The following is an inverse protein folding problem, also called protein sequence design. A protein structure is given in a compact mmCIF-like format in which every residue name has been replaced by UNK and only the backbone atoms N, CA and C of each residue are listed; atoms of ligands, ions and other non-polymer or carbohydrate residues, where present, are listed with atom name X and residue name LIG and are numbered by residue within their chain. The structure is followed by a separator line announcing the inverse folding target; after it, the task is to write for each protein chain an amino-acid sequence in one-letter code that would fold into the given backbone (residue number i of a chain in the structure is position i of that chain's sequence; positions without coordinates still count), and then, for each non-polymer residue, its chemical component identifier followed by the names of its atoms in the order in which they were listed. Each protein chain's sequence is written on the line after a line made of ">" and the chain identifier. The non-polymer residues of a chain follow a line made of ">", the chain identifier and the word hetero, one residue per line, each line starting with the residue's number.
data_IF_246551080646
#
_entry.id   IF_246551080646
#
_cell.length_a   1.000
_cell.length_b   1.000
_cell.length_c   1.000
_cell.angle_alpha   90.00
_cell.angle_beta   90.00
_cell.angle_gamma   90.00
#
_symmetry.space_group_name_H-M   'P 1'
#
loop_
_entity.id
_entity.type
_entity.pdbx_description
1 polymer ?
#
# COMPACT_ATOMS: atom_id res chain seq x y z
N UNK A 1 3.24 -0.05 28.74
CA UNK A 1 2.73 -1.21 29.25
C UNK A 1 4.32 -1.77 29.91
N UNK A 2 5.21 -1.77 30.54
CA UNK A 2 6.26 -2.45 30.73
C UNK A 2 6.70 -3.56 30.34
N UNK A 3 7.33 -4.07 28.49
CA UNK A 3 7.83 -4.67 27.93
C UNK A 3 9.25 -5.17 28.92
N UNK A 4 9.14 -5.64 30.22
CA UNK A 4 10.27 -6.08 30.78
C UNK A 4 9.82 -7.50 30.64
N UNK A 5 11.26 -7.88 30.14
CA UNK A 5 11.10 -9.32 29.94
C UNK A 5 11.19 -10.30 31.52
N UNK A 6 10.55 -11.70 31.49
CA UNK A 6 10.48 -12.53 32.26
C UNK A 6 11.53 -12.63 33.11
N UNK A 7 11.90 -12.61 34.52
CA UNK A 7 12.64 -13.11 35.36
C UNK A 7 13.61 -14.69 34.52
N UNK A 8 15.05 -14.41 34.39
CA UNK A 8 15.70 -15.78 34.13
C UNK A 8 15.32 -17.34 34.47
N UNK A 9 14.69 -17.02 36.10
CA UNK A 9 14.18 -18.56 36.68
C UNK A 9 12.37 -19.23 35.64
N UNK A 10 11.88 -17.70 35.56
CA UNK A 10 10.85 -17.93 34.47
C UNK A 10 10.71 -18.88 33.41
N UNK A 11 12.12 -18.21 32.67
CA UNK A 11 12.18 -18.99 31.09
C UNK A 11 12.54 -19.95 31.41
N UNK A 12 13.63 -20.22 32.41
CA UNK A 12 13.90 -21.62 32.22
C UNK A 12 13.23 -22.98 32.62
N UNK A 13 12.15 -22.18 33.40
CA UNK A 13 10.89 -23.23 33.88
C UNK A 13 9.99 -23.63 32.60
N UNK A 14 9.65 -22.40 31.82
CA UNK A 14 8.90 -22.99 30.56
C UNK A 14 10.07 -23.30 29.74
N UNK A 15 11.15 -22.67 29.41
CA UNK A 15 11.76 -24.10 28.81
C UNK A 15 12.28 -25.20 28.51
N UNK A 16 12.11 -25.62 30.14
CA UNK A 16 11.77 -27.60 30.47
C UNK A 16 10.86 -27.82 29.89
N UNK A 17 9.70 -27.43 30.93
CA UNK A 17 8.36 -27.23 30.24
C UNK A 17 7.98 -27.37 28.68
N UNK A 18 8.07 -26.85 27.95
CA UNK A 18 8.71 -27.16 26.38
C UNK A 18 9.57 -27.94 25.94
N UNK A 19 10.60 -28.29 26.77
CA UNK A 19 11.05 -29.08 25.84
C UNK A 19 12.83 -28.06 24.80
N UNK A 20 13.89 -28.55 25.05
CA UNK A 20 14.98 -28.14 23.77
C UNK A 20 14.31 -28.21 22.12
N UNK A 21 13.29 -29.19 21.93
CA UNK A 21 13.64 -29.74 20.46
C UNK A 21 12.05 -30.25 19.98
N UNK A 22 11.51 -29.47 20.61
CA UNK A 22 9.82 -28.98 19.94
C UNK A 22 9.72 -28.89 18.62
N UNK A 23 9.90 -29.57 17.34
CA UNK A 23 9.57 -29.07 16.17
C UNK A 23 8.42 -27.79 16.29
N UNK A 24 8.73 -27.27 15.10
CA UNK A 24 7.93 -25.91 14.78
C UNK A 24 6.41 -26.71 15.11
N UNK A 25 5.28 -26.14 15.70
CA UNK A 25 4.01 -26.88 15.80
C UNK A 25 3.39 -26.86 14.30
N UNK A 26 3.42 -27.83 13.60
CA UNK A 26 2.48 -27.50 12.25
C UNK A 26 1.50 -27.34 12.92
N UNK A 27 1.14 -26.05 12.99
CA UNK A 27 -0.47 -25.82 13.13
C UNK A 27 -1.07 -26.98 12.12
N UNK A 28 -2.35 -27.36 12.98
CA UNK A 28 -2.96 -28.85 12.87
C UNK A 28 -4.17 -27.49 11.84
N UNK A 29 -3.48 -27.40 10.65
CA UNK A 29 -4.09 -26.59 9.48
C UNK A 29 -4.89 -27.87 8.32
N UNK A 30 -5.50 -28.43 8.89
CA UNK A 30 -6.43 -29.11 7.87
C UNK A 30 -4.88 -29.17 6.54
N UNK A 31 -5.10 -30.42 5.04
CA UNK A 31 -4.41 -29.74 4.41
C UNK A 31 -5.15 -29.52 3.09
N UNK A 32 -6.53 -28.94 3.31
CA UNK A 32 -7.04 -27.73 2.48
C UNK A 32 -6.53 -26.28 3.01
N UNK A 33 -6.70 -26.08 1.50
CA UNK A 33 -5.95 -24.89 0.98
C UNK A 33 -6.66 -23.80 1.96
N UNK A 34 -5.88 -22.23 2.21
CA UNK A 34 -6.24 -21.57 3.01
C UNK A 34 -7.44 -21.03 2.56
N UNK A 35 -7.88 -20.70 1.06
CA UNK A 35 -9.44 -19.98 0.88
C UNK A 35 -10.50 -21.02 1.58
N UNK A 36 -10.24 -22.28 1.28
CA UNK A 36 -11.17 -23.71 1.65
C UNK A 36 -11.36 -23.51 3.56
N UNK A 37 -10.31 -23.07 4.39
CA UNK A 37 -9.84 -22.86 5.43
C UNK A 37 -11.05 -21.70 5.90
N UNK A 38 -11.21 -20.72 5.32
CA UNK A 38 -11.69 -19.66 5.62
C UNK A 38 -13.20 -19.48 5.42
N UNK A 39 -13.76 -20.22 4.34
CA UNK A 39 -15.35 -20.95 3.96
C UNK A 39 -15.80 -21.74 4.85
N UNK A 40 -14.79 -22.57 5.33
CA UNK A 40 -15.48 -23.69 6.24
C UNK A 40 -15.44 -23.35 7.84
N UNK A 41 -14.28 -22.32 7.94
CA UNK A 41 -14.35 -21.26 9.15
C UNK A 41 -14.87 -20.04 9.42
N UNK A 42 -16.27 -19.98 7.98
CA UNK A 42 -16.58 -18.74 7.77
C UNK A 42 -17.94 -18.27 9.09
N UNK A 43 -18.33 -19.70 9.67
CA UNK A 43 -19.33 -19.46 10.92
C UNK A 43 -19.02 -18.93 11.95
N UNK A 44 -17.88 -19.40 12.38
CA UNK A 44 -17.34 -19.40 13.58
C UNK A 44 -16.56 -18.13 13.76
N UNK A 45 -15.86 -17.37 12.58
CA UNK A 45 -15.31 -16.14 12.31
C UNK A 45 -16.11 -15.26 12.15
N UNK A 46 -17.11 -15.21 12.19
CA UNK A 46 -18.68 -14.45 11.94
C UNK A 46 -19.00 -14.14 13.37
N UNK A 47 -19.00 -15.46 14.68
CA UNK A 47 -19.62 -15.11 15.70
C UNK A 47 -18.82 -14.90 16.81
N UNK A 48 -17.39 -15.10 16.28
CA UNK A 48 -15.97 -14.22 16.87
C UNK A 48 -16.05 -12.87 17.04
N UNK A 49 -16.41 -12.74 15.97
CA UNK A 49 -16.58 -11.15 15.66
C UNK A 49 -17.83 -10.69 16.08
N UNK A 50 -19.02 -11.31 15.93
CA UNK A 50 -20.01 -10.61 16.50
C UNK A 50 -19.83 -10.50 17.63
N UNK A 51 -19.56 -11.94 18.62
CA UNK A 51 -19.12 -11.42 20.05
C UNK A 51 -18.08 -10.42 20.59
N UNK A 52 -17.07 -10.12 19.88
CA UNK A 52 -15.76 -9.20 19.98
C UNK A 52 -16.68 -8.18 20.09
N UNK A 53 -17.47 -7.65 18.95
CA UNK A 53 -18.45 -6.35 18.36
C UNK A 53 -19.19 -6.57 19.76
N UNK A 54 -20.18 -7.39 20.34
CA UNK A 54 -20.63 -6.87 21.96
C UNK A 54 -20.04 -6.68 23.04
N UNK A 55 -18.66 -7.46 22.76
CA UNK A 55 -18.20 -7.12 24.37
C UNK A 55 -17.31 -5.79 24.18
N UNK A 56 -16.90 -5.41 23.00
CA UNK A 56 -16.47 -3.92 22.62
C UNK A 56 -17.44 -2.72 23.15
N UNK A 57 -18.67 -2.88 23.17
CA UNK A 57 -20.07 -2.85 23.31
C UNK A 57 -20.28 -2.03 24.91
N UNK A 58 -19.94 -3.81 25.89
CA UNK A 58 -20.62 -3.89 26.86
C UNK A 58 -19.48 -3.19 27.62
N UNK A 59 -18.03 -3.49 27.49
CA UNK A 59 -17.04 -2.89 27.93
C UNK A 59 -16.65 -1.31 28.42
N UNK A 60 -17.15 -0.35 28.37
CA UNK A 60 -16.78 0.96 28.53
C UNK A 60 -15.31 1.10 28.87
N UNK A 61 -14.41 0.27 29.18
CA UNK A 61 -13.31 0.41 30.28
C UNK A 61 -11.91 0.37 29.06
N UNK A 62 -12.00 1.17 27.82
CA UNK A 62 -10.41 1.93 28.23
C UNK A 62 -9.20 1.10 27.35
N UNK A 63 -9.69 0.13 26.67
CA UNK A 63 -8.88 -0.61 25.79
C UNK A 63 -8.92 -1.27 24.69
N UNK A 64 -8.92 0.32 23.70
CA UNK A 64 -8.60 0.44 22.13
C UNK A 64 -7.28 -0.30 21.44
N UNK A 65 -7.46 -1.49 21.14
CA UNK A 65 -6.42 -2.32 21.06
C UNK A 65 -6.21 -2.18 19.39
N UNK A 66 -5.67 -1.19 18.90
CA UNK A 66 -4.41 -1.01 18.06
C UNK A 66 -4.61 -0.91 16.57
N UNK A 67 -5.91 -0.48 16.00
CA UNK A 67 -6.08 -0.24 14.32
C UNK A 67 -6.66 1.38 14.17
N UNK A 68 -7.21 2.03 15.60
CA UNK A 68 -7.77 3.67 15.19
C UNK A 68 -6.70 4.47 15.92
N UNK A 69 -5.90 3.85 16.35
CA UNK A 69 -4.93 5.05 17.30
C UNK A 69 -3.58 5.49 16.05
N UNK A 70 -3.51 4.75 14.87
CA UNK A 70 -2.91 6.01 13.92
C UNK A 70 -3.47 6.80 13.44
N UNK A 71 -4.94 6.91 13.49
CA UNK A 71 -5.65 8.38 12.59
C UNK A 71 -5.66 9.23 13.37
N UNK A 72 -5.72 9.52 14.50
CA UNK A 72 -5.78 10.37 15.41
C UNK A 72 -4.50 11.54 15.67
N UNK A 73 -3.10 11.06 15.79
CA UNK A 73 -2.08 11.51 15.74
C UNK A 73 -1.65 11.78 14.33
N UNK A 74 -2.23 11.45 13.24
CA UNK A 74 -2.34 11.58 11.75
C UNK A 74 -3.20 12.83 11.41
N UNK A 75 -3.89 12.94 12.22
CA UNK A 75 -5.04 14.13 11.90
C UNK A 75 -4.41 15.28 12.10
N UNK A 76 -4.09 15.15 13.94
CA UNK A 76 -3.11 16.41 14.70
C UNK A 76 -2.01 16.67 13.75
N UNK A 77 -1.21 15.92 13.05
CA UNK A 77 0.16 16.68 12.37
C UNK A 77 -0.65 16.67 11.26
N UNK A 78 -1.75 16.77 10.73
CA UNK A 78 -1.95 17.23 9.21
C UNK A 78 -2.95 18.43 9.85
N UNK A 79 -3.61 18.53 10.87
CA UNK A 79 -3.81 19.69 11.07
C UNK A 79 -2.63 21.13 11.91
N UNK A 80 -1.99 20.82 12.31
CA UNK A 80 -0.47 21.29 12.90
C UNK A 80 -0.12 21.26 11.17
N UNK A 81 0.33 20.69 10.01
CA UNK A 81 0.73 20.98 8.80
C UNK A 81 -0.41 21.95 7.92
N UNK A 82 -0.91 22.24 7.96
CA UNK A 82 -1.68 23.73 7.79
C UNK A 82 -0.74 24.69 8.05
N UNK A 83 -1.55 25.85 6.99
CA UNK A 83 -0.53 27.50 6.96
C UNK A 83 -1.43 28.23 8.09
N UNK A 84 -1.10 28.70 9.00
CA UNK A 84 -1.83 29.55 10.32
C UNK A 84 -1.76 30.93 9.27
N UNK A 85 -3.13 31.30 9.97
CA UNK A 85 -3.25 32.86 9.45
C UNK A 85 -2.25 33.68 10.09
N UNK A 86 -1.88 34.57 8.94
CA UNK A 86 -0.50 35.31 9.30
C UNK A 86 1.00 34.85 9.47
N UNK A 87 1.14 33.59 9.08
CA UNK A 87 2.19 32.70 8.97
C UNK A 87 3.43 33.09 7.75
N UNK A 88 4.20 33.37 7.59
CA UNK A 88 5.29 33.43 6.58
C UNK A 88 5.48 31.44 5.94
N UNK A 89 5.29 32.04 4.46
CA UNK A 89 5.86 30.38 3.92
C UNK A 89 7.00 29.93 4.88
N UNK A 90 7.97 30.51 5.09
CA UNK A 90 9.31 30.03 5.54
C UNK A 90 8.95 29.40 6.81
N UNK A 91 8.46 29.94 7.69
CA UNK A 91 7.92 29.90 9.09
C UNK A 91 7.32 28.14 9.25
N UNK A 92 6.10 28.00 8.01
CA UNK A 92 5.55 26.95 7.59
C UNK A 92 6.63 25.98 7.35
N UNK A 93 7.43 26.11 6.35
CA UNK A 93 8.58 25.56 6.09
C UNK A 93 9.37 24.93 6.96
N UNK A 94 10.07 25.70 7.76
CA UNK A 94 10.60 25.22 9.47
C UNK A 94 9.55 23.94 10.05
N UNK A 95 8.41 24.24 10.57
CA UNK A 95 7.48 23.70 10.91
C UNK A 95 7.40 22.10 10.50
N UNK A 96 7.21 22.11 9.36
CA UNK A 96 7.33 21.16 8.11
C UNK A 96 8.15 20.07 8.35
N UNK A 97 9.33 20.99 8.40
CA UNK A 97 11.09 20.17 8.35
C UNK A 97 11.00 19.71 9.74
N UNK A 98 10.77 20.37 11.03
CA UNK A 98 10.41 19.93 12.22
C UNK A 98 9.63 18.45 12.77
N UNK A 99 8.54 18.73 11.79
CA UNK A 99 7.51 17.44 11.99
C UNK A 99 8.11 16.27 11.21
N UNK A 100 8.59 16.18 10.46
CA UNK A 100 9.12 15.26 8.98
C UNK A 100 10.42 15.05 9.64
N UNK A 101 11.36 15.66 10.08
CA UNK A 101 12.46 15.39 10.25
C UNK A 101 13.26 13.65 10.76
N UNK A 102 12.28 14.14 12.11
CA UNK A 102 12.26 12.29 12.91
C UNK A 102 12.15 11.43 12.01
N UNK A 103 10.81 11.32 11.05
CA UNK A 103 10.33 10.41 10.81
C UNK A 103 11.47 9.65 8.73
N UNK A 104 12.12 10.69 8.88
CA UNK A 104 13.24 10.72 7.29
C UNK A 104 14.16 9.98 8.69
N UNK A 105 14.80 10.54 9.22
CA UNK A 105 15.41 10.27 9.75
C UNK A 105 15.93 9.00 10.24
N UNK A 106 14.41 8.40 11.04
CA UNK A 106 14.04 6.64 11.31
C UNK A 106 14.13 5.99 9.95
N UNK A 107 13.86 6.43 8.57
CA UNK A 107 14.03 5.63 7.45
C UNK A 107 14.98 5.62 6.83
N UNK A 108 16.04 6.74 6.99
CA UNK A 108 17.40 6.62 6.61
C UNK A 108 18.35 5.77 7.28
N UNK A 109 17.86 5.47 8.56
CA UNK A 109 18.41 5.05 9.62
C UNK A 109 18.46 3.34 9.47
N UNK A 110 17.23 3.02 9.12
CA UNK A 110 16.98 1.87 8.67
C UNK A 110 17.33 1.45 6.91
N UNK A 111 17.53 2.29 6.94
CA UNK A 111 17.98 1.45 4.93
C UNK A 111 19.40 1.58 5.22
N UNK A 112 20.07 2.46 6.05
CA UNK A 112 21.49 2.25 6.25
C UNK A 112 21.96 0.95 7.08
N UNK A 113 21.10 0.72 7.95
CA UNK A 113 21.40 -0.63 8.89
C UNK A 113 20.90 -2.09 7.87
N UNK A 114 19.99 -1.97 6.87
CA UNK A 114 19.48 -3.04 6.07
C UNK A 114 20.96 -2.90 5.00
N UNK A 115 21.54 -2.07 4.44
CA UNK A 115 22.68 -2.23 3.49
C UNK A 115 24.11 -2.66 4.51
N UNK A 116 24.33 -2.10 5.52
CA UNK A 116 25.32 -3.05 6.44
C UNK A 116 25.16 -4.44 7.02
N UNK A 117 23.91 -4.22 7.30
CA UNK A 117 23.35 -6.59 8.00
C UNK A 117 23.83 -7.22 6.59
N UNK A 118 23.65 -6.33 5.51
CA UNK A 118 23.06 -7.47 4.26
C UNK A 118 24.76 -7.65 3.73
N UNK A 119 26.08 -6.60 4.37
CA UNK A 119 27.21 -6.89 4.24
C UNK A 119 27.83 -7.29 5.05
N UNK A 120 27.39 -7.82 6.46
CA UNK A 120 27.97 -8.56 7.53
C UNK A 120 27.32 -9.97 7.57
N UNK A 121 26.01 -10.09 6.88
CA UNK A 121 25.49 -11.64 6.49
C UNK A 121 26.45 -12.45 5.36
N UNK A 122 27.11 -11.42 4.20
CA UNK A 122 27.88 -12.48 4.03
C UNK A 122 29.10 -12.91 3.80
N UNK A 123 29.73 -14.45 4.03
CA UNK A 123 30.69 -15.42 4.55
C UNK A 123 32.46 -14.77 3.54
N UNK A 124 32.92 -14.25 5.08
CA UNK A 124 34.32 -13.43 4.97
C UNK A 124 35.62 -14.04 4.03
N UNK A 125 35.09 -15.16 2.79
CA UNK A 125 36.08 -16.27 2.48
C UNK A 125 36.37 -15.55 0.22
N UNK A 126 35.64 -14.73 0.33
CA UNK A 126 35.44 -13.96 -0.98
C UNK A 126 36.38 -12.76 -1.52
N UNK A 127 37.15 -12.92 -2.36
CA UNK A 127 37.87 -11.77 -2.85
C UNK A 127 37.10 -10.25 -3.01
N UNK A 128 37.72 -9.52 -2.79
CA UNK A 128 36.96 -7.88 -2.16
C UNK A 128 36.05 -7.93 -3.77
N UNK A 129 34.86 -7.46 -3.37
CA UNK A 129 33.87 -7.42 -4.42
C UNK A 129 34.08 -6.47 -5.28
N UNK A 130 34.32 -6.89 -5.99
CA UNK A 130 33.92 -6.18 -7.81
C UNK A 130 32.73 -5.64 -7.92
N UNK A 131 32.34 -4.33 -8.00
CA UNK A 131 31.50 -3.45 -8.02
C UNK A 131 30.59 -4.55 -9.11
N UNK A 132 29.78 -5.43 -8.52
CA UNK A 132 29.08 -6.43 -9.14
C UNK A 132 27.87 -5.06 -10.50
N UNK A 133 28.32 -4.13 -11.34
CA UNK A 133 27.07 -3.27 -12.03
C UNK A 133 26.18 -4.07 -12.32
N UNK A 134 25.05 -3.35 -11.56
CA UNK A 134 24.22 -3.78 -11.71
C UNK A 134 23.48 -3.91 -12.90
N UNK A 135 23.28 -4.44 -14.21
CA UNK A 135 22.98 -4.04 -15.35
C UNK A 135 21.68 -3.31 -15.43
N UNK A 136 22.14 -2.24 -15.37
CA UNK A 136 20.77 -0.47 -15.74
C UNK A 136 21.31 -0.69 -16.92
N UNK A 137 19.70 -0.68 -17.43
CA UNK A 137 19.69 -0.17 -19.04
C UNK A 137 19.77 1.40 -19.55
N UNK A 138 20.84 2.09 -18.43
CA UNK A 138 21.23 3.22 -18.91
C UNK A 138 22.62 3.38 -18.36
N UNK A 139 23.99 3.66 -19.21
CA UNK A 139 24.97 3.83 -19.20
C UNK A 139 25.12 4.55 -17.80
N UNK A 140 25.79 4.72 -17.18
CA UNK A 140 26.35 6.15 -16.06
C UNK A 140 27.25 6.79 -16.54
N UNK A 141 26.53 8.00 -16.63
CA UNK A 141 27.13 9.02 -17.49
C UNK A 141 28.27 9.91 -16.31
N UNK A 142 29.17 10.37 -17.47
CA UNK A 142 30.42 10.91 -16.06
C UNK A 142 29.84 12.33 -15.39
N UNK A 143 30.02 12.71 -14.35
CA UNK A 143 29.72 13.29 -13.62
C UNK A 143 30.21 15.21 -13.79
N UNK A 144 30.85 15.23 -14.53
CA UNK A 144 31.16 16.80 -15.45
C UNK A 144 31.02 17.03 -16.59
N UNK A 145 29.82 17.60 -17.43
CA UNK A 145 30.09 17.89 -18.86
C UNK A 145 29.36 19.56 -18.60
N UNK A 146 30.58 19.80 -19.65
CA UNK A 146 30.70 21.47 -19.70
C UNK A 146 29.36 21.68 -20.36
N UNK A 147 28.30 23.27 -19.63
CA UNK A 147 27.06 23.09 -20.11
C UNK A 147 26.96 23.96 -21.94
N UNK A 148 27.97 24.27 -21.88
CA UNK A 148 27.77 24.76 -23.41
C UNK A 148 27.65 23.31 -24.45
N UNK A 149 28.24 22.28 -24.05
CA UNK A 149 28.59 21.00 -25.11
C UNK A 149 26.51 20.58 -25.25
N UNK A 150 26.04 20.92 -25.14
CA UNK A 150 24.34 20.48 -24.90
C UNK A 150 23.88 21.52 -25.80
N UNK A 151 24.52 21.53 -27.37
CA UNK A 151 24.15 21.79 -28.69
C UNK A 151 24.17 20.49 -29.55
N UNK A 152 23.27 20.14 -28.61
CA UNK A 152 23.18 18.27 -29.62
C UNK A 152 21.81 18.55 -30.12
N UNK A 153 22.03 18.44 -31.59
CA UNK A 153 21.15 18.24 -32.30
C UNK A 153 19.59 16.84 -32.06
N UNK A 154 18.48 17.38 -31.69
CA UNK A 154 17.49 16.35 -31.09
C UNK A 154 17.68 14.90 -31.58
N UNK A 155 18.12 14.04 -31.08
CA UNK A 155 18.67 12.87 -31.04
C UNK A 155 17.73 11.83 -31.76
N UNK A 156 18.10 11.95 -32.86
CA UNK A 156 17.19 10.73 -33.89
C UNK A 156 16.89 9.13 -33.29
N UNK A 157 15.59 8.91 -32.83
CA UNK A 157 15.33 7.82 -32.20
C UNK A 157 15.44 6.27 -33.57
N UNK A 158 16.80 5.89 -34.18
CA UNK A 158 17.22 5.44 -35.27
C UNK A 158 16.72 3.40 -34.37
N UNK A 159 16.15 3.11 -33.01
CA UNK A 159 15.61 2.33 -32.59
C UNK A 159 14.63 2.21 -31.24
N UNK A 160 13.80 2.01 -32.20
CA UNK A 160 12.53 1.51 -30.87
C UNK A 160 13.11 0.46 -29.50
N UNK A 161 12.45 1.14 -28.56
CA UNK A 161 13.11 -0.05 -27.37
C UNK A 161 12.37 -0.82 -27.34
N UNK A 162 12.79 -2.41 -27.19
CA UNK A 162 12.08 -3.59 -27.87
C UNK A 162 10.62 -3.89 -26.63
N UNK A 163 10.52 -3.22 -26.06
CA UNK A 163 9.39 -3.51 -25.44
C UNK A 163 8.00 -2.27 -25.54
N UNK A 164 8.40 -1.14 -26.59
CA UNK A 164 7.58 -0.62 -26.99
C UNK A 164 6.49 -1.12 -27.66
N UNK A 165 6.69 -2.12 -28.70
CA UNK A 165 6.42 -2.92 -29.61
C UNK A 165 5.23 -3.69 -28.60
N UNK A 166 4.82 -4.42 -27.64
CA UNK A 166 4.73 -4.61 -26.57
C UNK A 166 3.35 -4.70 -26.29
N UNK A 167 3.15 -2.89 -26.21
CA UNK A 167 2.10 -2.06 -25.65
C UNK A 167 1.07 -1.75 -26.92
N UNK A 168 1.55 -2.18 -28.22
CA UNK A 168 1.00 -1.73 -29.22
C UNK A 168 -0.03 -3.24 -30.73
N UNK A 169 0.45 -4.17 -29.98
CA UNK A 169 0.13 -5.70 -31.03
C UNK A 169 -0.06 -7.21 -29.70
N UNK A 170 -1.15 -7.37 -29.50
CA UNK A 170 -1.04 -8.23 -28.54
C UNK A 170 -2.17 -8.39 -27.84
N UNK A 171 -3.10 -7.68 -27.55
CA UNK A 171 -4.19 -7.50 -26.14
C UNK A 171 -5.78 -7.15 -27.04
N UNK A 172 -5.79 -8.33 -28.27
CA UNK A 172 -7.38 -8.55 -28.33
C UNK A 172 -7.79 -9.67 -27.63
N UNK A 173 -8.64 -8.92 -26.57
CA UNK A 173 -9.02 -9.94 -25.63
C UNK A 173 -9.75 -9.66 -24.38
N UNK A 174 -9.67 -8.58 -23.87
CA UNK A 174 -10.67 -7.83 -22.79
C UNK A 174 -10.76 -6.43 -22.87
N UNK A 175 -10.83 -6.12 -23.85
CA UNK A 175 -11.02 -4.01 -23.74
C UNK A 175 -12.71 -3.96 -23.88
N UNK A 176 -13.72 -5.06 -24.03
CA UNK A 176 -15.29 -4.85 -23.48
C UNK A 176 -15.59 -5.25 -22.33
N UNK A 177 -14.68 -5.94 -20.91
CA UNK A 177 -15.11 -6.21 -20.14
C UNK A 177 -15.31 -5.30 -19.18
N UNK A 178 -16.59 -4.32 -18.92
CA UNK A 178 -16.56 -3.40 -17.70
C UNK A 178 -16.81 -4.40 -16.67
N UNK A 179 -16.02 -3.68 -15.60
CA UNK A 179 -16.23 -4.30 -14.56
C UNK A 179 -18.14 -4.80 -14.28
N UNK A 180 -18.29 -5.43 -12.98
CA UNK A 180 -19.82 -6.04 -13.06
C UNK A 180 -20.53 -4.77 -12.35
N UNK A 181 -19.77 -3.90 -11.32
CA UNK A 181 -20.09 -2.69 -10.52
C UNK A 181 -20.51 -1.40 -11.75
N UNK A 182 -19.37 -0.94 -12.53
CA UNK A 182 -19.70 -0.54 -13.94
C UNK A 182 -20.47 -0.55 -14.78
N UNK A 183 -20.83 -1.65 -15.15
CA UNK A 183 -21.81 -2.59 -15.86
C UNK A 183 -23.28 -1.90 -14.84
N UNK A 184 -23.57 -2.07 -13.58
CA UNK A 184 -24.77 -1.98 -12.97
C UNK A 184 -24.99 -0.20 -13.05
N UNK A 185 -23.84 -0.05 -12.96
CA UNK A 185 -24.32 1.84 -12.94
C UNK A 185 -24.71 2.42 -14.37
N UNK A 186 -23.76 1.81 -15.47
CA UNK A 186 -24.65 2.45 -16.76
C UNK A 186 -25.95 1.91 -17.04
N UNK A 187 -26.49 0.73 -16.52
CA UNK A 187 -27.90 0.54 -16.68
C UNK A 187 -28.47 1.26 -16.10
N UNK A 188 -28.64 1.72 -14.86
CA UNK A 188 -29.25 2.51 -13.78
C UNK A 188 -28.96 4.02 -14.69
N UNK A 189 -28.49 4.38 -15.18
CA UNK A 189 -28.20 5.83 -16.06
C UNK A 189 -28.90 5.34 -17.44
N UNK A 190 -28.73 4.47 -18.10
CA UNK A 190 -29.71 4.13 -19.06
C UNK A 190 -31.19 4.12 -18.84
N UNK A 191 -31.56 3.07 -17.91
CA UNK A 191 -32.93 3.57 -17.38
C UNK A 191 -33.50 4.97 -17.52
N UNK A 192 -32.55 5.51 -16.52
CA UNK A 192 -33.68 7.26 -16.44
C UNK A 192 -33.21 7.84 -17.92
N UNK A 193 -32.20 7.87 -18.76
CA UNK A 193 -32.19 8.57 -19.90
C UNK A 193 -33.17 7.91 -20.84
N UNK A 194 -34.08 6.85 -20.56
CA UNK A 194 -35.04 5.93 -21.72
C UNK A 194 -36.26 6.71 -21.29
N UNK A 195 -36.31 6.57 -19.21
CA UNK A 195 -37.57 7.60 -18.93
C UNK A 195 -38.11 9.04 -19.24
N UNK A 196 -36.50 9.93 -19.30
CA UNK A 196 -36.52 10.49 -19.63
C UNK A 196 -37.38 11.04 -20.87
N UNK A 197 -36.49 10.34 -21.86
CA UNK A 197 -36.84 10.32 -23.49
C UNK A 197 -38.33 9.88 -23.51
N UNK A 198 -38.93 9.29 -23.06
CA UNK A 198 -39.82 8.45 -23.16
C UNK A 198 -41.33 9.67 -23.01
N UNK A 199 -41.35 10.69 -21.95
CA UNK A 199 -41.62 11.83 -21.26
C UNK A 199 -41.71 12.72 -21.99
N UNK A 200 -40.55 12.93 -22.67
CA UNK A 200 -40.51 13.96 -24.07
C UNK A 200 -40.72 13.88 -25.43
N UNK A 201 -40.77 11.88 -25.46
CA UNK A 201 -42.00 11.65 -26.92
C UNK A 201 -43.24 12.26 -26.52
N UNK A 202 -43.51 11.58 -25.68
CA UNK A 202 -45.07 11.64 -25.37
C UNK A 202 -45.79 12.97 -25.18
N UNK A 203 -44.76 14.04 -24.45
CA UNK A 203 -44.86 15.13 -24.59
C UNK A 203 -45.11 16.41 -25.99
N UNK A 204 -44.51 15.51 -26.66
CA UNK A 204 -44.21 16.05 -28.47
C UNK A 204 -45.78 15.47 -29.62
N UNK A 205 -45.77 14.39 -29.00
CA UNK A 205 -46.50 13.50 -29.47
C UNK A 205 -48.08 14.63 -29.14
N UNK A 206 -48.08 14.67 -27.61
CA UNK A 206 -49.77 15.53 -27.32
C UNK A 206 -49.87 16.72 -27.87
N UNK A 207 -48.43 17.52 -27.99
CA UNK A 207 -48.69 18.77 -28.86
C UNK A 207 -49.17 18.89 -29.96
N UNK A 208 -48.53 17.23 -30.82
CA UNK A 208 -48.80 17.48 -32.20
C UNK A 208 -50.47 17.02 -32.56
N UNK A 209 -51.09 16.29 -31.67
CA UNK A 209 -52.57 16.05 -31.32
C UNK A 209 -53.10 17.25 -30.95
N UNK A 210 -52.94 18.08 -30.44
CA UNK A 210 -53.55 19.29 -29.84
C UNK A 210 -53.37 20.71 -30.33
N UNK A 211 -52.48 20.09 -31.54
CA UNK A 211 -52.42 21.73 -32.35
C UNK A 211 -52.70 21.26 -33.82
#
# INVERSE_FOLDING_TARGET
>A
MAHKRPKRSVREQEQKQRGFDHAPKTAEKDDAPRGAMRVLNAQSIRAEYKEKKRKREEEPTGQEKTSKKRKTEAEKEKEELKLRPGERLEDFNRRVDRALKPRIKASKASKAKAIISEKEAAPESAPPPTKKERKTDFDSLPLSRRVNDIAQAPPSLTRLPQNAAKKGEGREGKEGVLSLATRAALEEERARVVERYRLLKESKIKEKEMG
#
